data_IF_998587975164
#
_entry.id   IF_998587975164
#
_cell.length_a   1.000
_cell.length_b   1.000
_cell.length_c   1.000
_cell.angle_alpha   90.00
_cell.angle_beta   90.00
_cell.angle_gamma   90.00
#
_symmetry.space_group_name_H-M   'P 1'
#
loop_
_entity.id
_entity.type
_entity.pdbx_description
1 polymer ?
#
# COMPACT_ATOMS: atom_id res chain seq x y z
N UNK A 1 4.88 31.47 -9.21
CA UNK A 1 5.22 31.01 -10.56
C UNK A 1 5.12 32.81 -11.13
N UNK A 2 4.35 33.59 -10.42
CA UNK A 2 4.94 34.80 -11.05
C UNK A 2 6.35 35.83 -11.34
N UNK A 3 6.85 34.72 -10.95
CA UNK A 3 8.57 34.99 -10.69
C UNK A 3 9.46 34.51 -12.17
N UNK A 4 9.10 33.82 -12.66
CA UNK A 4 9.35 32.18 -13.59
C UNK A 4 8.69 32.49 -14.57
N UNK A 5 7.40 32.75 -15.38
CA UNK A 5 6.54 33.07 -16.25
C UNK A 5 6.02 34.21 -16.35
N UNK A 6 6.49 35.01 -17.29
CA UNK A 6 5.79 36.45 -17.80
C UNK A 6 4.59 36.87 -18.71
N UNK A 7 4.36 35.53 -18.30
CA UNK A 7 3.11 35.32 -19.20
C UNK A 7 1.50 34.94 -18.35
N UNK A 8 0.12 35.32 -19.47
CA UNK A 8 -0.60 34.79 -18.72
C UNK A 8 -0.72 33.36 -17.91
N UNK A 9 -1.05 33.42 -17.24
CA UNK A 9 -1.44 31.92 -16.45
C UNK A 9 -2.94 31.53 -17.18
N UNK A 10 -2.42 30.66 -18.33
CA UNK A 10 -3.33 29.54 -18.73
C UNK A 10 -3.32 27.98 -18.27
N UNK A 11 -4.49 27.19 -18.01
CA UNK A 11 -4.17 26.02 -17.39
C UNK A 11 -3.38 24.82 -18.27
N UNK A 12 -3.08 25.34 -19.36
CA UNK A 12 -2.17 24.60 -20.76
C UNK A 12 -1.00 24.78 -20.01
N UNK A 13 -0.44 26.19 -19.95
CA UNK A 13 0.71 26.69 -19.11
C UNK A 13 1.17 25.40 -17.64
N UNK A 14 -0.21 25.72 -16.63
CA UNK A 14 0.14 25.02 -15.45
C UNK A 14 0.49 23.31 -15.98
N UNK A 15 -0.12 23.05 -16.95
CA UNK A 15 -0.42 21.58 -17.27
C UNK A 15 1.13 21.01 -17.53
N UNK A 16 1.98 22.02 -18.40
CA UNK A 16 3.45 22.07 -18.73
C UNK A 16 4.24 21.93 -17.99
N UNK A 17 4.12 22.64 -16.86
CA UNK A 17 5.27 23.01 -15.64
C UNK A 17 4.52 22.11 -14.45
N UNK A 18 3.87 21.63 -14.15
CA UNK A 18 3.52 20.40 -12.99
C UNK A 18 4.12 19.54 -12.72
N UNK A 19 4.65 18.51 -14.12
CA UNK A 19 5.47 17.56 -14.03
C UNK A 19 6.82 17.57 -13.96
N UNK A 20 7.05 19.04 -14.25
CA UNK A 20 8.67 19.36 -13.80
C UNK A 20 8.46 19.72 -12.39
N UNK A 21 7.63 20.33 -11.78
CA UNK A 21 7.55 20.68 -10.56
C UNK A 21 7.35 19.47 -9.56
N UNK A 22 6.81 18.46 -10.40
CA UNK A 22 6.63 16.83 -9.36
C UNK A 22 8.07 16.29 -9.76
N UNK A 23 9.11 16.72 -10.29
CA UNK A 23 9.59 15.94 -10.97
C UNK A 23 11.45 16.85 -9.71
N UNK A 24 11.47 18.23 -9.82
CA UNK A 24 11.88 18.79 -9.14
C UNK A 24 11.58 18.25 -7.44
N UNK A 25 10.62 18.68 -6.77
CA UNK A 25 10.14 18.10 -5.67
C UNK A 25 10.49 16.65 -5.12
N UNK A 26 10.30 15.66 -6.12
CA UNK A 26 10.96 14.09 -5.86
C UNK A 26 12.17 14.10 -5.64
N UNK A 27 13.02 15.03 -6.70
CA UNK A 27 14.63 14.87 -6.73
C UNK A 27 15.06 15.89 -5.00
N UNK A 28 14.38 16.88 -4.80
CA UNK A 28 14.29 17.43 -3.19
C UNK A 28 14.06 16.87 -2.15
N UNK A 29 13.28 15.79 -2.15
CA UNK A 29 12.62 14.79 -1.22
C UNK A 29 14.31 14.11 -1.19
N UNK A 30 14.33 13.51 -1.72
CA UNK A 30 15.72 12.58 -2.67
C UNK A 30 16.77 13.29 -1.86
N UNK A 31 17.71 14.40 -2.24
CA UNK A 31 18.59 15.31 -1.41
C UNK A 31 18.36 15.24 0.00
N UNK A 32 17.44 15.96 0.43
CA UNK A 32 17.21 16.06 1.84
C UNK A 32 17.21 14.74 2.63
N UNK A 33 16.69 13.17 2.13
CA UNK A 33 16.65 12.10 2.60
C UNK A 33 18.13 12.01 3.19
N UNK A 34 19.17 11.87 1.17
CA UNK A 34 20.04 11.60 1.17
C UNK A 34 21.30 12.95 2.37
N UNK A 35 20.67 14.54 2.42
CA UNK A 35 21.49 15.13 3.30
C UNK A 35 21.18 14.97 4.81
N UNK A 36 20.23 14.50 5.58
CA UNK A 36 19.72 13.85 6.75
C UNK A 36 20.69 12.47 6.95
N UNK A 37 20.61 11.47 6.00
CA UNK A 37 21.70 10.75 5.68
C UNK A 37 23.10 10.61 6.28
N UNK A 38 23.61 11.56 5.57
CA UNK A 38 24.90 12.11 5.07
C UNK A 38 25.16 12.60 6.57
N UNK A 39 24.39 13.73 7.19
CA UNK A 39 24.67 14.53 8.38
C UNK A 39 24.59 13.92 9.31
N UNK A 40 24.37 12.13 9.28
CA UNK A 40 23.97 11.17 10.31
C UNK A 40 25.49 9.99 10.16
N UNK A 41 26.13 10.34 8.89
CA UNK A 41 27.26 9.24 8.45
C UNK A 41 28.35 10.05 8.69
N UNK A 42 28.77 11.29 8.77
CA UNK A 42 29.98 12.28 8.60
C UNK A 42 30.59 12.45 9.75
N UNK A 43 31.13 11.21 9.67
CA UNK A 43 33.03 10.60 10.06
C UNK A 43 32.88 9.87 9.34
N UNK A 44 33.90 10.43 7.96
CA UNK A 44 34.76 9.86 6.69
C UNK A 44 34.22 9.10 5.72
N UNK A 45 34.33 9.50 4.77
CA UNK A 45 34.62 9.23 3.58
C UNK A 45 33.78 9.60 2.27
N UNK A 46 35.17 10.21 1.69
CA UNK A 46 35.15 11.04 0.14
C UNK A 46 34.89 9.26 -0.74
N UNK A 47 34.15 10.07 -2.23
CA UNK A 47 34.26 9.48 -3.42
C UNK A 47 32.80 8.72 -3.41
N UNK A 48 31.81 8.62 -4.32
CA UNK A 48 32.30 8.60 -6.49
C UNK A 48 30.91 8.99 -6.83
N UNK A 49 31.66 9.81 -7.78
CA UNK A 49 30.85 10.08 -9.07
C UNK A 49 30.23 9.17 -9.79
N UNK A 50 29.29 7.86 -9.76
CA UNK A 50 28.44 7.15 -10.49
C UNK A 50 27.88 7.51 -11.69
N UNK A 51 27.64 7.12 -12.57
CA UNK A 51 27.04 7.90 -14.28
C UNK A 51 25.37 7.07 -14.00
N UNK A 52 24.55 7.60 -14.44
CA UNK A 52 23.24 7.80 -14.85
C UNK A 52 23.63 6.62 -16.23
N UNK A 53 22.60 5.32 -16.41
CA UNK A 53 22.06 5.11 -17.69
C UNK A 53 20.96 5.76 -18.20
N UNK A 54 20.94 6.54 -19.14
CA UNK A 54 19.61 6.57 -19.90
C UNK A 54 18.93 5.54 -20.28
N UNK A 55 18.20 4.95 -19.66
CA UNK A 55 17.24 3.82 -19.67
C UNK A 55 16.04 4.52 -19.94
N UNK A 56 15.85 4.06 -21.89
CA UNK A 56 15.05 4.67 -22.28
C UNK A 56 13.37 4.18 -21.73
N UNK A 57 12.38 5.38 -21.26
CA UNK A 57 11.50 4.77 -21.05
C UNK A 57 10.27 4.38 -21.66
N UNK A 58 10.53 2.83 -22.29
CA UNK A 58 9.26 2.21 -23.02
C UNK A 58 9.05 0.83 -22.02
N UNK A 59 8.88 1.24 -20.49
CA UNK A 59 8.27 0.02 -19.60
C UNK A 59 6.71 0.49 -19.92
N UNK A 60 6.25 -0.53 -20.03
CA UNK A 60 4.95 -0.41 -19.90
C UNK A 60 4.63 -1.04 -18.33
N UNK A 61 4.77 0.03 -17.51
CA UNK A 61 4.46 -0.54 -16.11
C UNK A 61 3.55 -1.43 -15.81
N UNK A 62 4.22 -3.17 -15.78
CA UNK A 62 3.53 -3.94 -15.36
C UNK A 62 3.81 -3.51 -14.25
N UNK A 63 2.12 -3.24 -13.41
CA UNK A 63 2.38 -3.35 -12.04
C UNK A 63 1.51 -4.36 -11.62
N UNK A 64 2.85 -4.93 -11.13
CA UNK A 64 3.23 -6.10 -10.35
C UNK A 64 2.51 -6.23 -8.71
N UNK A 65 2.08 -6.89 -8.69
CA UNK A 65 0.73 -7.17 -7.24
C UNK A 65 1.97 -7.31 -6.61
N UNK A 66 2.53 -6.67 -5.78
CA UNK A 66 3.64 -6.28 -4.57
C UNK A 66 2.53 -6.47 -3.40
N UNK A 67 2.90 -7.88 -2.38
CA UNK A 67 2.18 -6.88 -1.39
C UNK A 67 2.87 -6.59 -0.17
N UNK A 68 2.28 -5.63 0.01
CA UNK A 68 2.58 -4.65 1.43
C UNK A 68 3.33 -5.09 2.85
N UNK A 69 3.48 -4.49 3.43
CA UNK A 69 3.60 -4.88 4.80
C UNK A 69 2.43 -4.75 5.77
N UNK A 70 1.64 -3.34 5.48
CA UNK A 70 0.23 -3.37 5.70
C UNK A 70 -1.14 -4.46 5.35
N UNK A 71 -0.43 -5.08 4.34
CA UNK A 71 -1.24 -6.39 4.07
C UNK A 71 -0.35 -7.68 4.93
N UNK A 72 0.74 -7.80 5.12
CA UNK A 72 0.69 -8.64 5.92
C UNK A 72 0.66 -8.74 6.88
N UNK A 73 0.38 -7.84 8.11
CA UNK A 73 -0.02 -7.27 9.29
C UNK A 73 -1.29 -7.81 9.37
N UNK A 74 -2.32 -7.07 8.34
CA UNK A 74 -3.54 -7.76 8.28
C UNK A 74 -3.79 -8.95 8.51
N UNK A 75 -2.96 -9.76 7.54
CA UNK A 75 -3.10 -11.72 7.33
C UNK A 75 -3.04 -11.93 8.81
N UNK A 76 -1.37 -11.70 9.33
CA UNK A 76 -1.44 -11.95 10.72
C UNK A 76 -2.17 -11.74 11.77
N UNK A 77 -2.73 -10.45 11.88
CA UNK A 77 -3.73 -9.95 12.88
C UNK A 77 -5.09 -11.28 12.72
N UNK A 78 -5.37 -11.24 11.29
CA UNK A 78 -6.70 -11.86 11.22
C UNK A 78 -6.50 -13.71 11.94
N UNK A 79 -5.07 -14.26 11.11
CA UNK A 79 -5.10 -15.95 12.05
C UNK A 79 -4.71 -15.31 13.50
N UNK A 80 -4.12 -14.26 14.11
CA UNK A 80 -4.33 -14.39 15.21
C UNK A 80 -5.52 -14.63 15.81
N UNK A 81 -6.52 -13.62 15.30
CA UNK A 81 -7.75 -13.29 15.76
C UNK A 81 -8.48 -14.95 15.63
N UNK A 82 -7.98 -15.61 14.85
CA UNK A 82 -9.29 -16.64 14.01
C UNK A 82 -8.56 -17.75 14.60
N UNK A 83 -7.27 -18.21 15.50
CA UNK A 83 -6.24 -19.02 15.77
C UNK A 83 -7.17 -19.94 16.95
N UNK A 84 -7.69 -19.55 17.86
CA UNK A 84 -9.10 -20.41 18.34
C UNK A 84 -10.31 -20.83 17.83
N UNK A 85 -10.48 -20.66 16.54
CA UNK A 85 -11.69 -21.31 15.88
C UNK A 85 -11.54 -21.79 14.70
N UNK A 86 -10.17 -22.11 13.98
CA UNK A 86 -9.84 -22.92 12.75
C UNK A 86 -8.21 -22.81 12.90
N UNK A 87 -8.16 -23.81 12.34
CA UNK A 87 -6.39 -24.04 12.06
C UNK A 87 -5.77 -23.19 11.35
N UNK A 88 -4.56 -22.34 11.98
CA UNK A 88 -4.03 -21.29 11.04
C UNK A 88 -3.11 -21.65 9.77
N UNK A 89 -2.92 -23.53 10.06
CA UNK A 89 -2.91 -23.42 8.52
C UNK A 89 -3.70 -23.34 7.33
N UNK A 90 -4.83 -23.46 7.59
CA UNK A 90 -5.92 -23.32 6.72
C UNK A 90 -6.11 -21.87 6.41
N UNK A 91 -5.78 -20.89 6.64
CA UNK A 91 -6.00 -19.52 6.66
C UNK A 91 -4.61 -18.92 5.72
N UNK A 92 -5.25 -18.79 4.46
CA UNK A 92 -4.49 -18.03 3.20
C UNK A 92 -4.79 -16.89 2.98
N UNK A 93 -3.73 -15.83 2.04
CA UNK A 93 -3.87 -14.69 1.59
C UNK A 93 -3.72 -14.61 0.07
N UNK A 94 -4.37 -13.73 -0.74
CA UNK A 94 -4.41 -13.84 -1.88
C UNK A 94 -4.07 -12.32 -2.56
N UNK A 95 -3.13 -11.57 -2.85
CA UNK A 95 -3.09 -10.19 -3.56
C UNK A 95 -3.67 -10.26 -4.76
N UNK A 96 -4.53 -9.38 -4.89
CA UNK A 96 -5.41 -8.52 -6.02
C UNK A 96 -4.94 -7.38 -5.89
N UNK A 97 -5.02 -6.96 -7.38
CA UNK A 97 -5.10 -5.21 -7.83
C UNK A 97 -5.71 -4.22 -7.25
N UNK A 98 -6.96 -5.02 -6.55
CA UNK A 98 -8.04 -3.67 -5.95
C UNK A 98 -8.11 -4.12 -4.67
N UNK A 99 -7.59 -5.31 -4.06
CA UNK A 99 -7.96 -5.61 -2.56
C UNK A 99 -6.93 -6.97 -1.85
N UNK A 100 -6.72 -7.03 -0.72
CA UNK A 100 -5.96 -8.28 -0.29
C UNK A 100 -6.87 -9.03 0.34
N UNK A 101 -6.90 -10.23 0.09
CA UNK A 101 -8.11 -11.72 -0.08
C UNK A 101 -7.65 -12.64 1.00
N UNK A 102 -8.15 -12.52 2.21
CA UNK A 102 -7.89 -13.44 2.89
C UNK A 102 -8.82 -14.11 3.06
N UNK A 103 -8.48 -16.04 3.05
CA UNK A 103 -9.24 -17.13 2.55
C UNK A 103 -8.96 -18.07 3.22
N UNK A 104 -9.88 -19.15 2.92
CA UNK A 104 -9.74 -20.76 3.92
C UNK A 104 -9.77 -21.87 2.59
N UNK A 105 -8.64 -22.63 2.82
CA UNK A 105 -8.36 -24.30 2.35
C UNK A 105 -7.93 -23.28 0.78
N UNK A 106 -7.38 -22.08 0.40
CA UNK A 106 -6.94 -21.81 -0.77
C UNK A 106 -8.01 -21.38 -1.89
N UNK A 107 -9.14 -21.50 -1.38
CA UNK A 107 -9.98 -21.39 -2.01
C UNK A 107 -10.84 -20.09 -2.33
N UNK A 108 -11.15 -19.23 -3.41
CA UNK A 108 -11.51 -17.89 -3.65
C UNK A 108 -12.65 -17.88 -3.16
N UNK A 109 -13.60 -19.02 -3.02
CA UNK A 109 -15.19 -18.90 -2.64
C UNK A 109 -15.40 -19.26 -1.24
N UNK A 110 -13.90 -19.75 -0.64
CA UNK A 110 -14.23 -19.43 1.34
C UNK A 110 -13.97 -18.32 1.35
N UNK A 111 -13.91 -16.86 0.62
CA UNK A 111 -13.26 -15.93 1.69
C UNK A 111 -13.61 -15.01 2.57
N UNK A 112 -12.68 -14.70 3.29
CA UNK A 112 -13.67 -14.01 4.72
C UNK A 112 -13.45 -12.99 5.01
N UNK A 113 -12.49 -12.12 4.70
CA UNK A 113 -12.53 -10.30 4.44
C UNK A 113 -11.84 -10.22 3.19
N UNK A 114 -11.53 -9.15 2.70
CA UNK A 114 -11.34 -8.64 1.81
C UNK A 114 -10.55 -6.51 2.29
N UNK A 115 -9.31 -6.75 2.10
CA UNK A 115 -8.95 -5.47 2.86
C UNK A 115 -8.89 -4.40 1.55
N UNK A 116 -8.72 -3.38 1.49
CA UNK A 116 -8.82 -1.94 0.94
C UNK A 116 -8.15 -1.35 1.59
N UNK A 117 -6.50 -0.95 0.96
CA UNK A 117 -5.89 0.10 1.37
C UNK A 117 -5.99 1.24 0.23
N UNK A 118 -6.82 2.25 0.76
CA UNK A 118 -6.35 3.37 -0.61
C UNK A 118 -5.94 4.58 0.31
N UNK A 119 -4.92 5.70 -0.46
CA UNK A 119 -4.36 7.02 0.35
C UNK A 119 -5.67 7.26 0.99
N UNK A 120 -6.98 7.59 0.79
CA UNK A 120 -7.75 8.20 1.96
C UNK A 120 -8.66 7.63 2.46
N UNK A 121 -8.34 5.84 2.91
CA UNK A 121 -9.17 5.46 3.13
C UNK A 121 -9.19 3.74 3.72
N UNK A 122 -8.75 2.93 4.57
CA UNK A 122 -8.36 1.72 4.89
C UNK A 122 -9.52 1.37 5.24
N UNK A 123 -10.14 0.19 4.74
CA UNK A 123 -11.41 -0.37 5.21
C UNK A 123 -11.82 -2.06 4.70
N UNK A 124 -12.47 -2.18 5.31
CA UNK A 124 -12.69 -4.21 4.87
C UNK A 124 -13.73 -4.24 4.94
N UNK A 125 -14.06 -5.65 3.75
CA UNK A 125 -15.43 -6.04 3.35
C UNK A 125 -15.38 -7.68 3.96
N UNK A 126 -16.39 -8.10 4.67
CA UNK A 126 -16.58 -9.35 5.78
C UNK A 126 -17.73 -10.33 3.78
N UNK A 127 -17.26 -11.35 4.00
CA UNK A 127 -17.92 -12.39 3.32
C UNK A 127 -19.43 -13.02 4.09
N UNK A 128 -20.07 -12.09 4.66
CA UNK A 128 -21.63 -12.48 5.23
C UNK A 128 -22.59 -11.97 4.34
N UNK A 129 -23.76 -12.31 5.22
CA UNK A 129 -24.81 -11.92 4.13
C UNK A 129 -25.47 -10.46 3.13
N UNK A 130 -24.97 -9.14 4.53
CA UNK A 130 -24.47 -8.28 3.72
C UNK A 130 -23.75 -7.66 3.11
N UNK A 131 -22.53 -8.21 2.84
CA UNK A 131 -21.27 -7.70 2.95
C UNK A 131 -20.95 -6.67 3.59
N UNK A 132 -20.90 -6.64 4.69
CA UNK A 132 -20.53 -5.43 5.81
C UNK A 132 -19.19 -4.89 5.39
N UNK A 133 -19.37 -3.86 5.35
CA UNK A 133 -17.92 -3.09 4.95
C UNK A 133 -17.61 -2.24 6.17
N UNK A 134 -16.23 -2.25 6.50
CA UNK A 134 -16.15 -1.67 7.98
C UNK A 134 -14.96 -0.62 8.23
N UNK A 135 -14.55 0.34 7.88
CA UNK A 135 -13.73 2.02 7.94
C UNK A 135 -12.85 1.11 8.95
N UNK A 136 -11.34 1.61 8.80
CA UNK A 136 -10.40 0.94 10.17
C UNK A 136 -9.10 2.25 9.95
N UNK A 137 -9.05 3.13 10.97
CA UNK A 137 -7.44 3.44 10.81
C UNK A 137 -6.13 2.47 10.89
N UNK A 138 -5.88 1.61 11.27
CA UNK A 138 -4.70 0.71 11.61
C UNK A 138 -5.53 -0.74 11.11
N UNK A 139 -4.55 -1.47 10.56
CA UNK A 139 -5.08 -2.71 10.13
C UNK A 139 -4.99 -4.06 11.49
N UNK A 140 -4.49 -3.28 12.53
CA UNK A 140 -4.54 -4.25 13.94
C UNK A 140 -5.86 -4.01 14.64
N UNK A 141 -6.42 -2.82 13.90
CA UNK A 141 -7.82 -2.82 14.12
C UNK A 141 -8.99 -3.68 14.39
N UNK A 142 -8.80 -4.49 12.92
CA UNK A 142 -9.76 -5.80 12.62
C UNK A 142 -9.78 -6.59 13.84
N UNK A 143 -8.75 -6.81 14.77
CA UNK A 143 -9.03 -7.29 15.64
C UNK A 143 -9.80 -6.96 16.71
N UNK A 144 -10.64 -5.94 16.45
CA UNK A 144 -11.77 -5.25 17.44
C UNK A 144 -13.01 -5.84 16.85
N UNK A 145 -13.12 -6.49 15.42
CA UNK A 145 -14.48 -7.03 14.47
C UNK A 145 -14.39 -8.47 14.90
N UNK A 146 -14.04 -8.92 16.19
CA UNK A 146 -14.11 -10.53 15.75
C UNK A 146 -15.48 -11.20 15.77
N UNK A 147 -16.19 -10.37 16.67
CA UNK A 147 -18.00 -10.89 16.68
C UNK A 147 -18.22 -11.35 15.08
N UNK A 148 -17.70 -10.07 14.05
CA UNK A 148 -17.94 -10.14 12.73
C UNK A 148 -17.46 -11.02 12.03
N UNK A 149 -16.62 -11.20 12.48
CA UNK A 149 -15.48 -11.86 11.74
C UNK A 149 -15.45 -13.56 12.06
N UNK A 150 -15.71 -14.17 13.04
CA UNK A 150 -15.83 -15.54 13.79
C UNK A 150 -16.96 -16.02 12.76
N UNK A 151 -18.18 -15.75 12.89
CA UNK A 151 -19.33 -15.82 12.29
C UNK A 151 -19.31 -16.10 10.61
N UNK A 152 -18.35 -15.84 9.97
CA UNK A 152 -18.24 -16.15 8.45
C UNK A 152 -17.00 -17.53 8.71
N UNK A 153 -16.42 -17.45 9.58
CA UNK A 153 -15.24 -18.91 9.51
C UNK A 153 -15.91 -20.15 9.75
N UNK A 154 -16.92 -19.95 10.66
CA UNK A 154 -17.70 -21.15 11.27
C UNK A 154 -18.62 -21.70 10.40
N UNK A 155 -18.97 -21.22 8.95
CA UNK A 155 -19.76 -21.36 8.28
C UNK A 155 -18.89 -22.27 7.24
N UNK A 156 -17.51 -22.55 7.60
CA UNK A 156 -16.68 -23.76 6.45
C UNK A 156 -15.96 -24.30 7.40
N UNK A 157 -16.22 -24.60 8.82
CA UNK A 157 -15.59 -25.65 9.49
C UNK A 157 -17.11 -26.68 9.22
#
# INVERSE_FOLDING_TARGET
>A
LGEIYDGIKTKVIIDKFTPVVKRGFRQFIADQVNSKLNAALNTSVSVEELEVPQVEANAEEEEDIITTEAEIEAFTTTKLLLKDTIDTSRIFYRDNKSYFNIIIDNSIRKWVLRLYINNARTYFVINDEEKTTIEIVDVIDIFNHADKIIPVVERYL
#
